data_IF_703767004721
#
_entry.id   IF_703767004721
#
_cell.length_a   1.000
_cell.length_b   1.000
_cell.length_c   1.000
_cell.angle_alpha   90.00
_cell.angle_beta   90.00
_cell.angle_gamma   90.00
#
_symmetry.space_group_name_H-M   'P 1'
#
loop_
_entity.id
_entity.type
_entity.pdbx_description
1 polymer ?
#
# COMPACT_ATOMS: atom_id res chain seq x y z
N UNK A 1 4.86 -11.32 -8.00
CA UNK A 1 4.37 -11.18 -7.15
C UNK A 1 4.98 -9.71 -6.37
N UNK A 2 4.20 -9.31 -5.00
CA UNK A 2 4.61 -8.21 -4.42
C UNK A 2 4.51 -8.51 -2.81
N UNK A 3 5.53 -7.84 -2.23
CA UNK A 3 5.08 -8.30 -1.00
C UNK A 3 4.39 -6.94 -0.44
N UNK A 4 3.54 -7.17 0.80
CA UNK A 4 2.72 -6.51 1.41
C UNK A 4 3.23 -6.13 2.96
N UNK A 5 3.95 -5.17 3.39
CA UNK A 5 3.90 -5.02 4.53
C UNK A 5 2.79 -3.95 5.09
N UNK A 6 2.15 -4.37 6.47
CA UNK A 6 1.30 -4.12 7.14
C UNK A 6 2.06 -2.95 8.22
N UNK A 7 1.32 -1.35 7.99
CA UNK A 7 2.43 -0.34 8.80
C UNK A 7 1.92 -0.97 10.13
N UNK A 8 0.64 -0.49 10.66
CA UNK A 8 0.56 -1.03 11.82
C UNK A 8 1.22 -2.36 12.52
N UNK A 9 1.62 -2.94 12.26
CA UNK A 9 2.14 -4.44 12.76
C UNK A 9 3.32 -4.63 12.55
N UNK A 10 3.79 -4.13 11.46
CA UNK A 10 4.98 -4.73 10.52
C UNK A 10 5.24 -5.83 9.85
N UNK A 11 3.60 -6.52 9.86
CA UNK A 11 4.00 -8.28 8.95
C UNK A 11 3.70 -7.97 7.55
N UNK A 12 4.64 -8.45 7.13
CA UNK A 12 4.87 -8.53 5.42
C UNK A 12 4.27 -10.07 5.06
N UNK A 13 3.62 -9.67 3.75
CA UNK A 13 3.27 -11.00 3.10
C UNK A 13 3.29 -10.79 1.71
N UNK A 14 4.05 -11.80 1.21
CA UNK A 14 3.99 -12.02 -0.43
C UNK A 14 2.75 -12.06 -1.10
N UNK A 15 2.20 -11.29 -1.90
CA UNK A 15 0.36 -11.99 -2.80
C UNK A 15 0.78 -10.88 -3.78
N UNK A 16 0.16 -11.20 -4.75
CA UNK A 16 -0.39 -11.01 -6.19
C UNK A 16 -0.51 -9.29 -6.18
N UNK A 17 -1.72 -9.79 -5.22
CA UNK A 17 -3.18 -8.82 -5.08
C UNK A 17 -3.16 -8.11 -3.02
N UNK A 18 -3.08 -6.98 -2.89
CA UNK A 18 -3.29 -6.00 -2.10
C UNK A 18 -4.21 -6.98 -0.72
N UNK A 19 -3.84 -7.20 0.45
CA UNK A 19 -4.46 -7.76 1.25
C UNK A 19 -5.31 -6.58 2.20
N UNK A 20 -6.58 -7.09 1.40
CA UNK A 20 -7.49 -5.94 2.50
C UNK A 20 -7.37 -5.47 3.55
N UNK A 21 -7.52 -6.62 4.47
CA UNK A 21 -7.43 -7.20 6.29
C UNK A 21 -5.87 -7.18 6.47
N UNK A 22 -5.46 -7.23 7.16
CA UNK A 22 -4.86 -7.86 8.46
C UNK A 22 -4.75 -8.81 9.23
N UNK A 23 -4.08 -9.92 9.38
CA UNK A 23 -4.32 -11.33 10.02
C UNK A 23 -3.84 -11.06 11.18
N UNK A 24 -2.83 -10.49 11.09
CA UNK A 24 -2.22 -10.30 13.13
C UNK A 24 -3.02 -8.40 13.76
N UNK A 25 -3.61 -8.11 13.19
CA UNK A 25 -3.95 -6.88 13.87
C UNK A 25 -5.37 -6.44 13.49
N UNK A 26 -5.84 -7.43 12.39
CA UNK A 26 -7.78 -6.92 12.31
C UNK A 26 -7.51 -5.84 11.31
N UNK A 27 -6.77 -4.86 11.22
CA UNK A 27 -6.73 -3.30 10.31
C UNK A 27 -7.22 -3.77 9.13
N UNK A 28 -8.04 -2.66 8.20
CA UNK A 28 -7.87 -2.94 7.31
C UNK A 28 -7.11 -1.68 5.99
N UNK A 29 -7.01 -1.87 4.79
CA UNK A 29 -6.23 -1.48 4.09
C UNK A 29 -4.87 -0.44 4.55
N UNK A 30 -3.99 -1.06 5.56
CA UNK A 30 -2.92 -0.42 5.97
C UNK A 30 -1.67 -1.24 5.57
N UNK A 31 -1.85 -2.29 4.46
CA UNK A 31 -0.83 -2.98 3.86
C UNK A 31 -0.02 -1.62 3.09
N UNK A 32 1.43 -1.83 2.59
CA UNK A 32 2.35 -1.09 1.83
C UNK A 32 2.76 -2.29 1.44
N UNK A 33 3.29 -1.65 -0.27
CA UNK A 33 3.94 -2.62 -1.33
C UNK A 33 5.34 -2.17 -0.50
N UNK A 34 6.08 -3.58 -0.17
CA UNK A 34 6.99 -3.21 0.17
C UNK A 34 8.34 -3.77 -1.68
N UNK A 35 8.46 -2.85 -2.46
CA UNK A 35 9.47 -2.87 -3.68
C UNK A 35 8.20 -2.33 -4.88
N UNK A 36 7.69 -1.63 -5.00
CA UNK A 36 6.74 -0.81 -5.69
C UNK A 36 7.71 0.58 -5.95
N UNK A 37 8.02 1.51 -6.50
CA UNK A 37 8.43 2.94 -6.71
C UNK A 37 7.66 3.79 -6.21
N UNK A 38 7.93 4.27 -5.23
CA UNK A 38 6.74 5.30 -5.05
C UNK A 38 6.83 6.93 -6.00
N UNK A 39 6.22 6.15 -7.39
CA UNK A 39 5.80 6.95 -7.75
C UNK A 39 4.52 7.14 -8.17
N UNK A 40 3.93 8.75 -7.70
CA UNK A 40 2.09 8.81 -7.69
C UNK A 40 1.54 8.95 -6.63
N UNK A 41 1.64 9.47 -5.47
CA UNK A 41 0.55 10.13 -4.73
C UNK A 41 1.09 11.02 -4.35
N UNK A 42 0.47 11.88 -5.52
CA UNK A 42 0.57 13.51 -5.36
C UNK A 42 -0.56 14.18 -5.74
N UNK A 43 -1.99 13.34 -5.51
CA UNK A 43 -2.94 13.82 -6.54
C UNK A 43 -3.62 14.87 -5.14
N UNK A 44 -3.10 16.17 -5.33
CA UNK A 44 -3.66 17.09 -4.81
C UNK A 44 -3.21 18.30 -5.82
N UNK A 45 -4.99 18.24 -6.29
CA UNK A 45 -5.61 19.50 -7.05
C UNK A 45 -4.76 20.89 -7.97
N UNK A 46 -4.57 21.03 -8.97
CA UNK A 46 -4.03 21.88 -9.77
C UNK A 46 -4.05 21.91 -11.05
N UNK A 47 -5.66 22.09 -11.99
CA UNK A 47 -5.16 22.86 -13.19
C UNK A 47 -4.14 22.90 -14.18
N UNK A 48 -2.90 22.47 -14.56
CA UNK A 48 -2.40 23.62 -15.47
C UNK A 48 -3.05 23.27 -17.19
N UNK A 49 -3.83 24.40 -17.72
CA UNK A 49 -4.03 24.48 -18.72
C UNK A 49 -2.49 24.80 -19.66
N UNK A 50 -2.24 24.32 -20.12
CA UNK A 50 -1.17 24.63 -21.94
C UNK A 50 -0.10 23.78 -21.89
#
# INVERSE_FOLDING_TARGET
MALWKCDKCGFSKESRCKPRKCPECGESGTFVKEGGDPACKASSKGRCKR
#
